data_IF_823410283018
#
_entry.id   IF_823410283018
#
_cell.length_a   1.000
_cell.length_b   1.000
_cell.length_c   1.000
_cell.angle_alpha   90.00
_cell.angle_beta   90.00
_cell.angle_gamma   90.00
#
_symmetry.space_group_name_H-M   'P 1'
#
loop_
_entity.id
_entity.type
_entity.pdbx_description
1 polymer ?
#
# COMPACT_ATOMS: atom_id res chain seq x y z
N UNK A 1 -2.55 1.10 -4.75
CA UNK A 1 -2.67 -0.40 -5.04
C UNK A 1 -1.29 -0.87 -4.68
N UNK A 2 -0.35 0.67 -5.29
CA UNK A 2 1.21 0.03 -4.63
C UNK A 2 1.58 -0.10 -2.98
N UNK A 3 0.47 0.03 -2.07
CA UNK A 3 1.05 -0.35 -0.84
C UNK A 3 0.39 -2.01 -0.52
N UNK A 4 -0.86 -2.58 -1.58
CA UNK A 4 -0.85 -3.30 -1.52
C UNK A 4 0.44 -4.58 -1.93
N UNK A 5 1.00 -3.91 -3.35
CA UNK A 5 1.34 -4.92 -4.38
C UNK A 5 3.00 -4.43 -3.25
N UNK A 6 3.08 -3.87 -2.28
CA UNK A 6 4.95 -3.63 -1.58
C UNK A 6 4.14 -5.10 -0.58
N UNK A 7 3.34 -4.80 0.65
CA UNK A 7 3.09 -5.75 1.00
C UNK A 7 2.90 -7.05 0.95
N UNK A 8 2.39 -7.46 -0.51
CA UNK A 8 2.21 -8.66 -1.19
C UNK A 8 3.85 -9.11 -2.24
N UNK A 9 4.44 -8.37 -2.31
CA UNK A 9 5.81 -8.32 -2.43
C UNK A 9 6.41 -8.80 -1.19
N UNK A 10 6.78 -8.60 -0.32
CA UNK A 10 7.16 -9.56 0.62
C UNK A 10 6.59 -10.78 1.23
N UNK A 11 5.02 -10.84 1.35
CA UNK A 11 4.82 -12.01 1.46
C UNK A 11 4.97 -13.01 0.66
N UNK A 12 5.80 -12.66 -0.60
CA UNK A 12 5.81 -13.69 -1.86
C UNK A 12 7.41 -14.04 -1.45
N UNK A 13 8.21 -13.44 -0.64
CA UNK A 13 9.65 -13.76 -0.21
C UNK A 13 10.25 -12.75 -1.19
N UNK A 14 9.97 -11.99 -2.50
CA UNK A 14 10.77 -10.66 -2.84
C UNK A 14 11.70 -10.11 -1.97
N UNK A 15 12.21 -9.71 -2.06
CA UNK A 15 13.26 -8.53 -1.50
C UNK A 15 12.47 -7.43 -1.79
N UNK A 16 12.55 -6.61 -0.30
CA UNK A 16 11.64 -5.32 0.17
C UNK A 16 13.03 -4.45 0.86
N UNK A 17 13.61 -3.74 0.18
CA UNK A 17 14.31 -2.73 0.85
C UNK A 17 13.91 -1.29 1.12
N UNK A 18 15.03 -0.85 2.34
CA UNK A 18 14.60 0.76 2.59
C UNK A 18 15.51 1.71 1.41
N UNK A 19 14.89 2.12 0.43
CA UNK A 19 15.61 3.46 -0.42
C UNK A 19 16.42 4.48 0.10
N UNK A 20 16.76 5.15 -0.64
CA UNK A 20 17.50 6.07 0.08
C UNK A 20 16.70 7.14 0.24
N UNK A 21 15.44 7.60 0.75
CA UNK A 21 14.38 8.72 1.03
C UNK A 21 13.57 7.79 2.92
N UNK A 22 14.41 6.66 3.02
CA UNK A 22 13.76 5.68 4.06
C UNK A 22 12.25 5.24 3.89
N UNK A 23 11.72 5.04 2.38
CA UNK A 23 10.59 4.61 2.08
C UNK A 23 11.37 3.05 1.71
N UNK A 24 10.34 1.96 2.04
CA UNK A 24 10.71 0.59 1.47
C UNK A 24 9.69 0.11 0.39
N UNK A 25 10.96 0.20 -0.79
CA UNK A 25 10.52 -0.40 -1.64
C UNK A 25 10.69 -1.74 -1.93
N UNK A 26 9.62 -2.24 -3.28
CA UNK A 26 9.99 -3.89 -3.94
C UNK A 26 11.01 -3.77 -5.42
N UNK A 27 11.31 -5.12 -5.28
CA UNK A 27 11.96 -5.45 -6.57
C UNK A 27 10.81 -5.81 -7.96
N UNK A 28 9.58 -6.11 -7.47
CA UNK A 28 8.78 -6.69 -8.03
C UNK A 28 8.31 -5.75 -9.58
N UNK A 29 8.64 -4.95 -9.60
CA UNK A 29 8.83 -3.97 -11.13
C UNK A 29 9.61 -4.71 -12.20
N UNK A 30 10.75 -5.30 -11.88
CA UNK A 30 11.59 -6.11 -12.26
C UNK A 30 10.82 -7.48 -12.95
N UNK A 31 10.09 -8.28 -12.32
CA UNK A 31 9.57 -8.98 -12.20
C UNK A 31 7.89 -9.05 -12.58
N UNK A 32 7.06 -8.81 -13.95
CA UNK A 32 5.97 -8.69 -14.21
C UNK A 32 4.87 -9.56 -14.23
N UNK A 33 5.36 -10.91 -13.27
CA UNK A 33 4.68 -11.70 -12.68
C UNK A 33 3.36 -10.80 -11.93
N UNK A 34 2.34 -11.20 -11.96
CA UNK A 34 1.09 -10.91 -10.78
C UNK A 34 1.06 -11.55 -9.68
N UNK A 35 0.79 -10.61 -8.86
CA UNK A 35 0.95 -11.28 -7.63
C UNK A 35 -0.09 -12.41 -7.24
N UNK A 36 -0.19 -13.25 -6.41
CA UNK A 36 -1.47 -14.05 -7.11
C UNK A 36 -2.73 -13.51 -5.70
N UNK A 37 -3.76 -14.09 -6.47
CA UNK A 37 -5.03 -13.04 -5.88
C UNK A 37 -5.12 -13.37 -4.03
N UNK A 38 -4.74 -15.02 -3.92
CA UNK A 38 -4.43 -15.07 -2.31
C UNK A 38 -3.53 -14.13 -1.70
N UNK A 39 -2.63 -14.07 -1.99
CA UNK A 39 -1.66 -13.21 -1.41
C UNK A 39 -2.17 -11.18 -1.69
N UNK A 40 -2.95 -11.22 -2.54
CA UNK A 40 -3.74 -9.75 -2.78
C UNK A 40 -4.48 -9.58 -1.29
N UNK A 41 -5.50 -10.53 -1.21
CA UNK A 41 -6.04 -10.83 -0.24
C UNK A 41 -5.64 -10.70 1.11
N UNK A 42 -4.53 -11.83 1.08
CA UNK A 42 -3.88 -11.22 2.21
C UNK A 42 -3.10 -10.11 2.82
N UNK A 43 -2.45 -9.23 1.73
CA UNK A 43 -1.77 -8.28 2.19
C UNK A 43 -2.90 -7.02 2.15
N UNK A 44 -4.26 -7.28 1.83
CA UNK A 44 -5.27 -6.27 2.42
C UNK A 44 -5.74 -6.46 3.79
N UNK A 45 -5.72 -7.76 4.39
CA UNK A 45 -6.23 -7.98 5.48
C UNK A 45 -5.24 -7.70 6.83
N UNK A 46 -3.44 -7.66 6.34
CA UNK A 46 -2.50 -7.13 7.21
C UNK A 46 -3.11 -6.07 7.40
N UNK A 47 -3.09 -4.57 5.99
CA UNK A 47 -3.40 -3.75 5.79
C UNK A 47 -4.48 -3.06 6.98
N UNK A 48 -5.73 -4.07 7.07
CA UNK A 48 -6.44 -3.31 7.82
C UNK A 48 -6.40 -3.43 9.13
N UNK A 49 -5.76 -4.79 9.72
CA UNK A 49 -5.46 -4.78 10.71
C UNK A 49 -4.29 -3.60 11.52
N UNK A 50 -3.69 -3.10 10.67
CA UNK A 50 -2.38 -1.83 11.25
C UNK A 50 -3.30 -0.52 10.93
N UNK A 51 -4.55 -0.29 9.95
CA UNK A 51 -5.10 0.89 9.74
C UNK A 51 -5.74 0.79 11.30
N UNK A 52 -6.71 -0.27 11.64
CA UNK A 52 -7.21 -0.15 12.64
C UNK A 52 -6.34 -0.01 14.18
N UNK A 53 -4.94 -0.24 13.98
CA UNK A 53 -4.02 0.23 15.00
C UNK A 53 -4.04 1.57 15.02
N UNK A 54 -3.96 2.44 13.87
CA UNK A 54 -3.48 3.56 14.19
C UNK A 54 -4.84 4.60 13.74
N UNK A 55 -6.18 4.12 14.39
CA UNK A 55 -7.29 4.47 14.49
C UNK A 55 -7.17 5.98 13.48
N UNK A 56 -7.28 5.78 12.11
CA UNK A 56 -7.61 6.88 11.29
C UNK A 56 -8.90 7.27 11.28
N UNK A 57 -9.67 8.61 10.93
CA UNK A 57 -11.00 8.89 10.79
C UNK A 57 -11.56 8.50 9.49
N UNK A 58 -10.86 8.21 8.61
CA UNK A 58 -11.60 7.37 7.35
C UNK A 58 -10.33 6.93 6.57
N UNK A 59 -10.76 6.14 5.65
CA UNK A 59 -9.43 5.19 4.82
C UNK A 59 -10.09 5.34 3.87
N UNK A 60 -9.27 5.96 2.31
CA UNK A 60 -9.56 5.35 1.07
C UNK A 60 -8.70 4.75 0.29
N UNK A 61 -9.49 3.65 -0.23
CA UNK A 61 -8.09 3.06 -1.20
C UNK A 61 -8.53 3.34 -2.66
N UNK A 62 -7.70 3.74 -3.07
CA UNK A 62 -7.25 3.67 -5.20
C UNK A 62 -7.17 2.18 -5.29
N UNK A 63 -7.85 1.81 -6.26
CA UNK A 63 -7.34 0.39 -7.16
C UNK A 63 -7.55 1.45 -8.65
N UNK A 64 -6.22 0.79 -9.53
CA UNK A 64 -6.43 0.69 -10.44
C UNK A 64 -7.34 0.07 -12.00
N UNK A 65 -8.30 0.62 -12.16
CA UNK A 65 -9.81 -0.01 -12.79
C UNK A 65 -9.29 -1.03 -13.94
N UNK A 66 -8.16 -0.32 -15.17
CA UNK A 66 -7.87 -1.43 -15.96
C UNK A 66 -7.16 -3.00 -15.47
N UNK A 67 -6.91 -3.29 -14.15
CA UNK A 67 -6.49 -4.15 -13.64
C UNK A 67 -7.45 -5.23 -13.43
N UNK A 68 -7.33 -6.03 -13.87
CA UNK A 68 -8.35 -7.27 -13.54
C UNK A 68 -8.49 -7.54 -12.23
N UNK A 69 -9.89 -7.70 -12.00
CA UNK A 69 -10.30 -7.90 -10.56
C UNK A 69 -10.53 -6.82 -9.29
N UNK A 70 -10.03 -5.88 -10.04
CA UNK A 70 -9.78 -4.59 -9.56
C UNK A 70 -11.39 -4.40 -8.97
N UNK A 71 -12.20 -4.50 -9.21
CA UNK A 71 -13.79 -4.46 -8.92
C UNK A 71 -13.70 -4.99 -8.03
N UNK A 72 -13.45 -6.61 -7.78
CA UNK A 72 -13.65 -7.35 -6.79
C UNK A 72 -13.23 -7.07 -5.55
N UNK A 73 -11.64 -6.52 -5.65
CA UNK A 73 -10.95 -6.14 -4.46
C UNK A 73 -11.24 -5.20 -3.63
N UNK A 74 -12.19 -4.01 -4.48
CA UNK A 74 -12.26 -3.11 -4.27
C UNK A 74 -13.99 -3.12 -3.01
N UNK A 75 -14.69 -4.39 -3.87
CA UNK A 75 -15.96 -4.62 -3.27
C UNK A 75 -15.52 -5.06 -1.28
N UNK A 76 -14.45 -6.15 -1.66
CA UNK A 76 -13.71 -7.03 -0.62
C UNK A 76 -13.32 -5.66 0.65
N UNK A 77 -12.18 -5.00 0.37
CA UNK A 77 -11.62 -3.71 0.87
C UNK A 77 -12.71 -3.52 1.70
N UNK A 78 -14.01 -1.96 1.18
CA UNK A 78 -15.27 -1.95 1.35
C UNK A 78 -15.72 -2.42 2.41
N UNK A 79 -16.26 -3.95 2.12
CA UNK A 79 -16.78 -4.60 3.08
C UNK A 79 -15.90 -4.95 4.31
N UNK A 80 -14.61 -4.99 4.45
CA UNK A 80 -13.97 -5.61 5.30
C UNK A 80 -13.71 -4.71 6.21
N UNK A 81 -13.31 -3.36 5.84
CA UNK A 81 -13.78 -1.98 6.25
C UNK A 81 -14.97 -2.05 7.31
N UNK A 82 -16.09 -2.27 6.78
CA UNK A 82 -17.05 -2.13 7.63
C UNK A 82 -17.12 -2.81 8.80
N UNK A 83 -16.70 -4.54 8.50
CA UNK A 83 -16.69 -5.15 9.39
C UNK A 83 -15.78 -4.90 10.66
N UNK A 84 -14.71 -4.62 10.88
CA UNK A 84 -13.57 -3.91 11.44
C UNK A 84 -14.25 -2.76 11.68
N UNK A 85 -15.21 -1.82 11.74
CA UNK A 85 -15.74 -0.37 12.44
C UNK A 85 -14.57 0.38 11.94
N UNK A 86 -13.55 0.22 10.54
CA UNK A 86 -13.39 1.15 10.03
C UNK A 86 -14.32 2.29 9.38
N UNK A 87 -14.09 3.38 9.45
CA UNK A 87 -15.05 4.58 8.33
C UNK A 87 -13.94 4.14 7.50
N UNK A 88 -14.35 4.17 5.96
CA UNK A 88 -13.83 4.22 4.71
C UNK A 88 -14.78 3.24 3.55
N UNK A 89 -13.83 3.67 2.66
CA UNK A 89 -14.36 3.00 1.42
C UNK A 89 -13.75 2.33 0.46
N UNK A 90 -13.10 1.62 -0.85
CA UNK A 90 -12.14 1.85 -1.78
C UNK A 90 -12.78 1.56 -2.94
N UNK A 91 -12.22 2.25 -4.39
CA UNK A 91 -13.11 2.42 -5.54
C UNK A 91 -11.64 2.05 -6.16
N UNK A 92 -12.62 1.65 -7.51
CA UNK A 92 -11.55 1.80 -8.56
C UNK A 92 -11.58 3.35 -9.58
N UNK A 93 -10.28 3.45 -9.65
CA UNK A 93 -10.38 4.23 -10.81
C UNK A 93 -9.12 4.53 -11.78
N UNK A 94 -9.57 5.26 -13.31
CA UNK A 94 -8.50 5.01 -14.23
C UNK A 94 -6.79 5.57 -13.87
N UNK A 95 -6.60 6.87 -12.72
CA UNK A 95 -5.20 6.61 -12.67
C UNK A 95 -5.42 7.19 -11.09
N UNK A 96 -5.03 6.07 -10.14
CA UNK A 96 -4.84 6.21 -9.00
C UNK A 96 -3.56 7.51 -8.73
N UNK A 97 -2.46 7.26 -8.96
CA UNK A 97 -1.88 8.43 -9.03
C UNK A 97 -2.06 9.93 -9.42
N UNK A 98 -3.05 9.93 -10.12
CA UNK A 98 -3.58 11.46 -10.55
C UNK A 98 -4.18 11.96 -9.25
N UNK A 99 -5.02 10.98 -8.69
CA UNK A 99 -5.90 11.16 -7.07
C UNK A 99 -5.14 11.25 -5.90
N UNK A 100 -4.22 10.75 -6.10
CA UNK A 100 -3.11 10.59 -4.92
C UNK A 100 -2.25 12.45 -5.15
N UNK A 101 -2.04 12.84 -6.16
CA UNK A 101 -0.80 13.99 -6.63
C UNK A 101 -1.82 15.05 -6.29
N UNK A 102 -3.15 15.06 -6.56
CA UNK A 102 -3.95 15.72 -6.39
C UNK A 102 -4.48 16.04 -5.11
N UNK A 103 -5.08 15.25 -4.60
CA UNK A 103 -5.44 15.40 -3.03
C UNK A 103 -5.28 16.55 -2.11
N UNK A 104 -6.29 17.17 -1.71
CA UNK A 104 -5.74 18.58 -0.78
C UNK A 104 -6.09 18.45 0.44
N UNK A 105 -6.53 16.98 1.09
CA UNK A 105 -6.71 16.93 2.41
C UNK A 105 -5.93 15.50 3.16
N UNK A 106 -5.76 15.53 3.89
CA UNK A 106 -5.12 13.34 4.62
C UNK A 106 -3.80 13.51 4.56
N UNK A 107 -3.46 12.22 4.82
CA UNK A 107 -2.06 11.39 4.19
C UNK A 107 -2.14 10.74 3.20
N UNK A 108 -1.08 10.94 2.23
CA UNK A 108 -1.26 10.11 1.26
C UNK A 108 -0.22 9.01 1.59
N UNK A 109 -0.68 7.69 1.62
CA UNK A 109 0.30 6.26 2.22
C UNK A 109 0.66 5.06 0.74
N UNK A 110 2.01 6.18 0.06
CA UNK A 110 2.70 5.57 -1.34
C UNK A 110 4.15 5.68 -0.94
N UNK A 111 4.88 4.83 -1.62
CA UNK A 111 6.38 4.46 -1.75
C UNK A 111 6.91 5.11 -3.03
N UNK A 112 5.58 5.51 -3.53
CA UNK A 112 6.21 5.41 -5.47
C UNK A 112 6.62 7.46 -5.24
N UNK A 113 7.88 7.31 -5.86
CA UNK A 113 9.01 8.74 -5.83
C UNK A 113 8.19 9.63 -6.25
N UNK A 114 7.22 9.58 -7.20
CA UNK A 114 6.99 10.22 -8.32
C UNK A 114 5.41 11.15 -7.91
N UNK A 115 5.02 10.59 -6.82
CA UNK A 115 3.76 10.58 -6.21
C UNK A 115 4.05 11.72 -4.94
N UNK A 116 5.56 10.77 -4.18
CA UNK A 116 5.75 11.97 -3.28
C UNK A 116 6.35 13.30 -3.44
N UNK A 117 7.10 12.73 -4.62
CA UNK A 117 7.32 14.56 -4.62
C UNK A 117 6.30 15.68 -5.77
N UNK A 118 5.77 14.88 -6.17
CA UNK A 118 4.54 15.79 -6.48
C UNK A 118 3.00 15.88 -5.43
N UNK A 119 2.93 15.46 -4.81
CA UNK A 119 1.91 15.50 -3.48
C UNK A 119 2.40 16.28 -2.32
N UNK A 120 1.23 17.11 -2.24
CA UNK A 120 1.39 18.77 -1.44
C UNK A 120 1.13 18.40 -0.09
N UNK A 121 0.55 17.04 0.09
CA UNK A 121 0.40 16.57 1.51
C UNK A 121 1.60 15.71 2.11
N UNK A 122 1.63 15.05 3.21
CA UNK A 122 2.47 14.26 4.37
C UNK A 122 2.14 13.21 3.57
N UNK A 123 3.20 12.03 3.10
CA UNK A 123 3.37 11.06 3.03
C UNK A 123 3.53 10.18 3.80
N UNK A 124 2.70 8.50 4.07
CA UNK A 124 3.23 7.60 5.09
C UNK A 124 3.34 6.43 4.40
N UNK A 125 4.43 6.02 4.89
CA UNK A 125 4.80 4.55 4.67
C UNK A 125 3.77 3.30 5.45
N UNK A 126 2.65 3.33 5.12
CA UNK A 126 2.11 2.12 5.00
C UNK A 126 2.38 0.48 5.07
N UNK A 127 3.25 0.45 4.22
CA UNK A 127 3.47 -0.91 3.87
C UNK A 127 4.50 -1.52 4.41
N UNK A 128 5.14 -0.39 5.22
CA UNK A 128 6.84 -0.42 6.39
C UNK A 128 5.98 -0.55 7.20
N UNK A 129 4.84 0.48 7.85
CA UNK A 129 4.12 0.03 9.35
C UNK A 129 3.47 -1.22 9.56
N UNK A 130 2.09 -1.84 8.21
CA UNK A 130 2.03 -2.84 8.12
C UNK A 130 3.38 -4.24 8.59
N UNK A 131 4.06 -4.34 7.80
CA UNK A 131 5.52 -4.80 7.74
C UNK A 131 6.16 -5.11 9.10
N UNK A 132 6.02 -3.90 9.60
CA UNK A 132 6.91 -4.00 10.71
C UNK A 132 5.73 -4.69 11.95
N UNK A 133 4.40 -4.20 12.35
CA UNK A 133 3.67 -4.63 12.76
C UNK A 133 3.45 -5.86 12.85
N UNK A 134 3.38 -6.32 11.94
CA UNK A 134 2.90 -7.99 11.55
C UNK A 134 3.97 -9.08 11.74
N UNK A 135 5.78 -8.41 10.95
CA UNK A 135 6.63 -9.53 11.29
C UNK A 135 8.08 -9.17 11.84
N UNK A 136 8.19 -8.05 12.19
CA UNK A 136 9.49 -7.38 12.80
C UNK A 136 10.69 -8.07 11.98
N UNK A 137 10.22 -7.43 10.80
CA UNK A 137 11.77 -7.29 9.38
C UNK A 137 12.67 -7.18 9.70
N UNK A 138 14.11 -7.35 9.11
CA UNK A 138 15.16 -6.41 9.32
C UNK A 138 15.15 -6.20 7.52
N UNK A 139 14.76 -5.05 7.17
CA UNK A 139 15.35 -5.12 5.82
C UNK A 139 16.74 -4.56 5.17
N UNK A 140 16.85 -4.47 4.04
CA UNK A 140 18.32 -3.89 3.93
C UNK A 140 18.38 -2.65 3.25
N UNK A 141 19.41 -1.49 4.26
CA UNK A 141 19.24 -0.10 4.08
C UNK A 141 19.99 0.28 2.52
N UNK A 142 19.55 1.14 1.71
CA UNK A 142 20.72 1.23 0.70
C UNK A 142 21.28 2.44 1.19
N UNK A 143 21.59 2.70 2.66
CA UNK A 143 21.84 4.26 3.01
C UNK A 143 22.58 3.16 3.79
N UNK A 144 22.71 2.22 4.03
CA UNK A 144 24.35 1.41 5.10
C UNK A 144 25.67 1.50 4.62
N UNK A 145 25.69 1.91 2.94
CA UNK A 145 27.14 1.64 2.26
C UNK A 145 27.84 2.55 3.21
N UNK A 146 28.53 1.78 3.57
CA UNK A 146 30.02 2.33 4.26
C UNK A 146 30.74 3.70 4.42
#
# INVERSE_FOLDING_TARGET
YNVIRTVGSYLTGNLVFVAMDGFIRDVSEIHKKSVKDDIVFRAVDLILVTLKSLQPINVLFYLDMPVSKSGELADYISRSLSSQELTGNAETVHSPDHHLKKAEMGIVCTSDSVIIDECHLSVFDLARRTLDLHFSPEFICLTDST
#
